data_IF_592501525574
#
_entry.id   IF_592501525574
#
_cell.length_a   1.000
_cell.length_b   1.000
_cell.length_c   1.000
_cell.angle_alpha   90.00
_cell.angle_beta   90.00
_cell.angle_gamma   90.00
#
_symmetry.space_group_name_H-M   'P 1'
#
loop_
_entity.id
_entity.type
_entity.pdbx_description
1 polymer ?
#
# COMPACT_ATOMS: atom_id res chain seq x y z
N UNK A 1 6.40 28.40 15.67
CA UNK A 1 7.14 28.60 13.97
C UNK A 1 6.51 29.01 12.95
N UNK A 2 5.09 28.05 12.50
CA UNK A 2 4.73 28.13 11.26
C UNK A 2 3.75 29.82 11.86
N UNK A 3 3.17 30.13 12.46
CA UNK A 3 2.70 31.17 12.93
C UNK A 3 3.28 32.57 12.47
N UNK A 4 4.78 32.18 12.83
CA UNK A 4 5.41 33.08 12.68
C UNK A 4 5.90 33.57 11.04
N UNK A 5 5.87 32.44 10.48
CA UNK A 5 6.62 32.28 8.88
C UNK A 5 5.37 32.96 8.38
N UNK A 6 4.13 32.66 8.70
CA UNK A 6 2.76 33.27 8.01
C UNK A 6 2.50 34.13 8.10
N UNK A 7 2.76 34.90 8.96
CA UNK A 7 3.01 36.76 8.91
C UNK A 7 4.37 37.77 8.52
N UNK A 8 5.61 36.15 7.39
CA UNK A 8 6.35 36.87 7.29
C UNK A 8 6.24 37.10 5.63
N UNK A 9 7.04 38.57 5.09
CA UNK A 9 7.19 38.20 3.98
C UNK A 9 7.46 37.07 2.64
N UNK A 10 8.15 36.58 3.28
CA UNK A 10 9.50 35.56 2.68
C UNK A 10 9.02 34.36 3.94
N UNK A 11 7.75 33.50 3.87
CA UNK A 11 7.73 32.51 4.65
C UNK A 11 8.73 31.28 4.79
N UNK A 12 9.44 31.02 3.74
CA UNK A 12 10.30 29.81 3.51
C UNK A 12 11.90 30.22 4.35
N UNK A 13 12.03 31.48 4.96
CA UNK A 13 13.35 31.72 5.11
C UNK A 13 13.05 31.25 6.81
N UNK A 14 12.01 31.25 7.50
CA UNK A 14 11.76 30.48 8.79
C UNK A 14 11.03 29.19 8.73
N UNK A 15 10.40 28.28 7.46
CA UNK A 15 9.89 27.08 7.72
C UNK A 15 10.44 26.68 6.25
N UNK A 16 12.15 26.20 6.22
CA UNK A 16 12.29 26.15 4.67
C UNK A 16 11.61 24.73 4.30
N UNK A 17 10.29 24.47 4.15
CA UNK A 17 9.79 23.56 3.42
C UNK A 17 8.63 23.77 2.81
N UNK A 18 8.18 22.75 1.89
CA UNK A 18 7.14 22.99 0.87
C UNK A 18 7.04 21.30 0.17
N UNK A 19 5.63 21.59 -0.29
CA UNK A 19 5.19 20.40 -0.86
C UNK A 19 5.54 20.65 -2.41
N UNK A 20 5.95 19.71 -3.18
CA UNK A 20 6.98 19.92 -4.26
C UNK A 20 6.30 18.98 -5.08
N UNK A 21 5.34 17.94 -4.95
CA UNK A 21 4.25 17.01 -5.58
C UNK A 21 2.78 17.08 -5.39
N UNK A 22 2.38 18.06 -4.32
CA UNK A 22 1.34 18.35 -4.30
C UNK A 22 0.06 17.53 -3.73
N UNK A 23 0.74 15.98 -3.34
CA UNK A 23 -0.44 15.14 -2.93
C UNK A 23 -0.22 15.10 -0.93
N UNK A 24 0.52 15.97 -0.63
CA UNK A 24 0.26 15.61 1.08
C UNK A 24 -0.78 17.38 1.21
N UNK A 25 -0.47 17.81 0.54
CA UNK A 25 -1.41 19.29 0.33
C UNK A 25 -2.69 18.79 -0.18
N UNK A 26 -2.80 18.46 -1.03
CA UNK A 26 -4.50 17.54 -1.25
C UNK A 26 -5.25 16.67 -0.70
N UNK A 27 -4.20 15.97 0.37
CA UNK A 27 -4.69 14.75 1.46
C UNK A 27 -5.00 15.78 2.30
N UNK A 28 -4.00 16.59 3.17
CA UNK A 28 -4.93 17.15 4.33
C UNK A 28 -6.09 18.71 3.97
N UNK A 29 -5.97 18.72 2.97
CA UNK A 29 -7.32 19.57 2.38
C UNK A 29 -8.31 18.73 2.51
N UNK A 30 -8.26 17.74 2.11
CA UNK A 30 -9.48 16.55 2.12
C UNK A 30 -9.96 16.38 3.42
N UNK A 31 -8.98 16.29 4.49
CA UNK A 31 -8.86 15.52 5.75
C UNK A 31 -9.44 16.96 6.52
N UNK A 32 -9.21 18.01 6.41
CA UNK A 32 -9.19 19.41 7.24
C UNK A 32 -9.60 20.62 6.28
N UNK A 33 -9.38 20.66 5.19
CA UNK A 33 -9.08 21.92 4.41
C UNK A 33 -10.81 23.05 4.60
N UNK A 34 -10.50 24.16 5.25
CA UNK A 34 -11.26 24.94 5.25
C UNK A 34 -12.45 24.93 3.80
N UNK A 35 -13.59 25.35 4.03
CA UNK A 35 -14.78 25.52 3.82
C UNK A 35 -14.16 26.61 2.40
N UNK A 36 -14.04 26.56 0.95
CA UNK A 36 -13.84 27.44 -0.03
C UNK A 36 -15.00 27.06 -1.11
N UNK A 37 -16.03 28.21 -0.83
CA UNK A 37 -17.13 27.83 -1.97
C UNK A 37 -17.11 27.91 -3.01
N UNK A 38 -16.35 28.92 -3.73
CA UNK A 38 -16.08 29.38 -4.91
C UNK A 38 -15.44 27.90 -5.53
N UNK A 39 -14.36 27.11 -5.16
CA UNK A 39 -13.66 26.26 -5.51
C UNK A 39 -14.59 24.94 -5.39
N UNK A 40 -15.70 25.01 -4.23
CA UNK A 40 -16.28 23.47 -4.16
C UNK A 40 -15.39 22.74 -3.25
N UNK A 41 -13.89 23.62 -2.43
CA UNK A 41 -13.80 22.25 -1.57
C UNK A 41 -14.19 22.59 -0.38
N UNK A 42 -14.34 21.55 0.86
CA UNK A 42 -14.48 21.55 1.83
C UNK A 42 -13.90 20.20 2.67
N UNK A 43 -13.23 20.19 3.65
CA UNK A 43 -12.40 19.08 3.91
C UNK A 43 -13.67 18.50 5.23
N UNK A 44 -13.50 16.67 5.58
CA UNK A 44 -14.29 16.11 5.92
C UNK A 44 -14.50 16.83 8.13
N UNK A 45 -13.50 17.21 8.20
CA UNK A 45 -12.89 17.93 9.55
C UNK A 45 -12.39 19.31 9.48
N UNK A 46 -13.55 20.14 9.28
CA UNK A 46 -12.64 21.85 9.17
C UNK A 46 -12.27 22.41 10.17
N UNK A 47 -11.95 21.88 11.44
CA UNK A 47 -12.27 22.63 12.49
C UNK A 47 -10.54 21.77 13.25
N UNK A 48 -10.48 20.20 12.76
CA UNK A 48 -9.20 19.38 12.86
C UNK A 48 -7.94 20.56 12.72
N UNK A 49 -6.74 20.14 13.98
CA UNK A 49 -5.59 20.40 13.79
C UNK A 49 -4.55 19.67 12.98
N UNK A 50 -3.59 19.69 12.26
CA UNK A 50 -2.75 19.24 11.45
C UNK A 50 -1.68 18.86 12.17
N UNK A 51 -1.06 17.40 11.96
CA UNK A 51 0.21 17.65 11.85
C UNK A 51 0.52 16.60 11.13
N UNK A 52 1.90 17.25 10.18
CA UNK A 52 1.87 16.75 9.13
C UNK A 52 4.01 15.95 9.53
N UNK A 53 3.82 14.87 8.18
CA UNK A 53 5.27 14.60 8.86
C UNK A 53 5.68 14.29 6.87
N UNK A 54 6.91 15.28 6.62
CA UNK A 54 7.10 15.08 5.21
C UNK A 54 8.40 14.61 5.54
N UNK A 55 8.30 13.12 4.48
CA UNK A 55 9.82 12.15 5.04
C UNK A 55 10.80 12.58 3.86
N UNK A 56 11.74 12.07 4.08
CA UNK A 56 13.23 12.45 3.15
C UNK A 56 12.81 11.33 1.99
N UNK A 57 13.47 11.50 0.94
CA UNK A 57 14.14 10.73 -0.14
C UNK A 57 14.97 9.81 0.32
N UNK A 58 15.10 8.33 0.53
CA UNK A 58 15.78 7.21 0.71
C UNK A 58 17.86 8.10 -0.07
N UNK A 59 18.27 7.17 0.84
CA UNK A 59 19.97 7.45 0.63
C UNK A 59 20.11 6.63 -0.87
N UNK A 60 20.84 6.99 -1.77
CA UNK A 60 21.28 6.36 -3.24
C UNK A 60 21.82 5.12 -2.90
N UNK A 61 22.32 4.84 -2.27
CA UNK A 61 23.05 3.22 -1.42
C UNK A 61 22.26 1.89 -1.43
N UNK A 62 20.91 3.07 -1.02
CA UNK A 62 19.77 1.81 -0.37
C UNK A 62 18.76 1.98 -1.41
N UNK A 63 18.58 2.62 -2.00
CA UNK A 63 17.90 2.98 -3.86
C UNK A 63 18.16 1.67 -4.86
N UNK A 64 19.98 1.84 -4.72
CA UNK A 64 20.81 0.88 -6.04
C UNK A 64 20.65 -0.30 -4.93
N UNK A 65 20.68 -0.77 -3.96
CA UNK A 65 20.55 -1.77 -2.89
C UNK A 65 19.33 -2.65 -3.68
N UNK A 66 18.29 -1.70 -3.45
CA UNK A 66 16.76 -2.02 -3.98
C UNK A 66 16.30 -2.53 -4.84
N UNK A 67 17.04 -2.26 -5.92
CA UNK A 67 16.45 -1.82 -7.26
C UNK A 67 16.10 -0.79 -7.85
N UNK A 68 15.91 0.39 -6.95
CA UNK A 68 15.22 1.15 -7.06
C UNK A 68 15.81 2.66 -8.06
N UNK A 69 14.87 3.14 -8.96
CA UNK A 69 15.45 4.16 -9.92
C UNK A 69 15.74 5.51 -9.10
N UNK A 70 16.67 5.98 -9.45
CA UNK A 70 16.94 7.62 -8.31
C UNK A 70 16.16 8.50 -8.56
N UNK A 71 15.44 8.70 -9.49
CA UNK A 71 14.67 9.90 -9.39
C UNK A 71 12.92 9.28 -9.13
N UNK A 72 12.63 7.63 -8.78
CA UNK A 72 11.32 7.49 -8.51
C UNK A 72 10.82 8.41 -6.87
N UNK A 73 9.57 8.34 -7.15
CA UNK A 73 9.34 8.75 -5.64
C UNK A 73 8.85 8.11 -4.45
N UNK A 74 9.76 7.27 -3.75
CA UNK A 74 9.45 6.64 -2.85
C UNK A 74 10.13 6.90 -1.23
N UNK A 75 9.91 6.26 0.01
CA UNK A 75 10.25 6.54 1.11
C UNK A 75 10.97 5.19 1.77
N UNK A 76 12.07 5.54 2.96
CA UNK A 76 12.32 4.02 3.17
C UNK A 76 11.21 3.59 4.30
N UNK A 77 11.25 2.25 4.62
CA UNK A 77 10.16 1.99 5.74
C UNK A 77 10.56 2.33 7.23
N UNK A 78 12.16 2.63 7.62
CA UNK A 78 12.59 3.08 8.67
C UNK A 78 12.16 4.71 8.83
N UNK A 79 12.13 5.03 8.24
CA UNK A 79 11.75 6.60 8.04
C UNK A 79 10.30 6.93 7.86
N UNK A 80 9.34 5.82 7.52
CA UNK A 80 8.19 5.79 8.04
C UNK A 80 7.48 5.66 9.47
N UNK A 81 8.47 4.37 9.66
CA UNK A 81 8.39 4.16 11.14
C UNK A 81 8.72 5.15 12.22
N UNK A 82 9.90 6.21 12.06
CA UNK A 82 10.50 7.09 12.88
C UNK A 82 9.26 8.42 12.70
N UNK A 83 8.69 8.46 11.47
CA UNK A 83 6.77 9.30 11.09
C UNK A 83 6.04 8.87 12.36
N UNK A 84 5.94 7.55 11.92
CA UNK A 84 4.77 7.04 12.85
C UNK A 84 4.96 7.54 14.33
N UNK A 85 6.18 7.15 14.84
CA UNK A 85 6.47 7.02 16.22
C UNK A 85 6.50 8.91 16.74
N UNK A 86 6.63 9.62 15.81
CA UNK A 86 6.77 11.25 16.06
C UNK A 86 5.25 11.48 16.27
N UNK A 87 4.24 11.16 15.23
CA UNK A 87 2.54 11.65 15.40
C UNK A 87 2.20 10.60 17.07
N UNK A 88 2.67 9.55 17.25
CA UNK A 88 2.08 9.10 18.43
C UNK A 88 2.70 9.68 19.54
N UNK A 89 4.10 10.51 19.53
CA UNK A 89 4.34 11.13 20.73
C UNK A 89 4.15 12.64 20.69
N UNK A 90 3.34 13.37 19.63
CA UNK A 90 2.39 14.45 19.44
C UNK A 90 1.65 14.41 19.97
N UNK A 91 1.15 13.21 19.56
CA UNK A 91 -0.52 12.95 20.17
C UNK A 91 -0.66 12.86 21.99
N UNK A 92 0.43 11.64 22.24
CA UNK A 92 0.40 11.81 23.54
C UNK A 92 1.27 13.24 24.49
N UNK A 93 1.70 13.72 23.52
CA UNK A 93 2.40 15.15 24.46
C UNK A 93 1.39 16.24 24.53
N UNK A 94 0.52 16.09 23.76
CA UNK A 94 -0.83 17.19 23.76
C UNK A 94 -1.64 16.55 24.17
N UNK A 95 -1.98 15.26 25.06
CA UNK A 95 -2.90 14.79 25.32
C UNK A 95 -4.26 14.56 24.61
N UNK A 96 -4.35 14.23 23.04
CA UNK A 96 -5.38 14.48 22.04
C UNK A 96 -5.11 13.57 21.57
N UNK A 97 -6.45 12.67 20.63
CA UNK A 97 -6.78 11.38 19.46
C UNK A 97 -6.27 12.06 18.36
N UNK A 98 -5.66 11.09 17.77
CA UNK A 98 -4.78 11.52 16.40
C UNK A 98 -5.41 10.38 15.35
N UNK A 99 -6.02 10.73 14.63
CA UNK A 99 -6.82 10.10 13.27
C UNK A 99 -5.19 10.36 11.91
N UNK A 100 -4.57 9.12 11.50
CA UNK A 100 -3.86 9.16 11.13
C UNK A 100 -3.74 8.70 9.82
N UNK A 101 -3.58 9.56 8.68
CA UNK A 101 -3.74 9.64 7.08
C UNK A 101 -2.22 8.56 6.80
N UNK A 102 -2.47 7.31 6.33
CA UNK A 102 -1.19 6.15 5.88
C UNK A 102 -1.83 6.65 4.18
N UNK A 103 -1.29 7.33 3.06
CA UNK A 103 -1.69 7.36 1.88
C UNK A 103 -0.42 6.77 1.05
N UNK A 104 0.34 5.92 1.79
CA UNK A 104 1.64 5.21 1.38
C UNK A 104 1.13 3.72 0.77
N UNK A 105 1.79 3.07 -0.07
CA UNK A 105 1.68 1.46 0.14
C UNK A 105 2.91 1.13 -1.03
N UNK A 106 2.99 -0.21 -0.35
CA UNK A 106 4.15 -1.17 -1.14
C UNK A 106 3.62 -2.54 -1.58
N UNK A 107 3.81 -2.68 -3.02
CA UNK A 107 3.87 -4.58 -3.27
C UNK A 107 5.35 -5.26 -3.52
N UNK A 108 6.39 -4.58 -2.56
CA UNK A 108 7.27 -5.67 -2.04
C UNK A 108 6.90 -5.57 -0.71
N UNK A 109 6.84 -6.93 -0.55
CA UNK A 109 6.91 -7.92 0.76
C UNK A 109 5.73 -8.79 0.60
N UNK A 110 5.41 -9.69 1.71
CA UNK A 110 4.45 -11.15 1.78
C UNK A 110 3.16 -10.73 1.15
N UNK A 111 2.48 -9.64 1.45
CA UNK A 111 1.25 -9.44 1.54
C UNK A 111 0.22 -10.45 2.06
N UNK A 112 0.98 -10.78 3.57
CA UNK A 112 0.41 -11.65 4.78
C UNK A 112 0.16 -10.54 5.76
N UNK A 113 -0.39 -10.76 6.87
CA UNK A 113 -0.57 -10.34 7.98
C UNK A 113 0.65 -9.84 8.61
N UNK A 114 1.98 -10.05 8.14
CA UNK A 114 3.36 -10.35 8.66
C UNK A 114 4.27 -9.13 8.25
N UNK A 115 4.64 -8.20 8.74
CA UNK A 115 5.84 -7.33 8.50
C UNK A 115 6.35 -6.36 9.30
N UNK A 116 7.69 -6.27 9.59
CA UNK A 116 7.90 -5.38 10.99
C UNK A 116 6.86 -3.60 10.64
N UNK A 117 6.74 -3.17 10.08
CA UNK A 117 6.04 -2.28 9.43
C UNK A 117 4.45 -2.44 10.04
N UNK A 118 3.83 -3.49 9.79
CA UNK A 118 2.44 -3.87 10.10
C UNK A 118 2.22 -4.41 11.74
N UNK A 119 3.20 -4.80 11.90
CA UNK A 119 3.12 -5.44 13.53
C UNK A 119 3.47 -4.07 14.16
N UNK A 120 4.47 -3.06 13.64
CA UNK A 120 4.30 -1.94 14.29
C UNK A 120 3.12 -0.88 14.28
N UNK A 121 2.31 -0.46 13.48
CA UNK A 121 1.03 -0.11 13.13
C UNK A 121 -0.34 -0.55 13.92
N UNK A 122 0.02 -2.07 14.06
CA UNK A 122 -1.35 -2.80 14.52
C UNK A 122 -1.27 -2.73 15.90
N UNK A 123 -0.09 -2.73 16.63
CA UNK A 123 0.07 -2.54 18.14
C UNK A 123 0.11 -0.53 18.37
N UNK A 124 0.01 0.39 17.79
CA UNK A 124 -0.25 1.44 17.74
C UNK A 124 -1.80 2.04 17.61
N UNK A 125 -2.40 0.68 16.78
CA UNK A 125 -3.74 1.00 16.88
C UNK A 125 -4.50 0.69 18.06
N UNK A 126 -3.93 -0.29 18.75
CA UNK A 126 -4.65 -0.62 19.74
C UNK A 126 -4.22 0.08 21.10
N UNK A 127 -3.70 0.88 21.17
CA UNK A 127 -3.32 2.60 21.77
C UNK A 127 -4.70 2.91 21.93
N UNK A 128 -4.72 3.65 23.42
CA UNK A 128 -6.42 4.49 23.31
C UNK A 128 -6.47 5.35 22.17
N UNK A 129 -6.85 6.04 21.67
CA UNK A 129 -6.86 7.06 20.82
C UNK A 129 -6.16 7.71 19.75
N UNK A 130 -5.88 6.56 19.14
CA UNK A 130 -4.66 6.63 18.65
C UNK A 130 -5.36 5.51 16.92
N UNK A 131 -5.75 6.27 16.20
CA UNK A 131 -6.27 4.91 14.73
C UNK A 131 -5.19 5.61 13.14
N UNK A 132 -5.43 4.63 12.49
CA UNK A 132 -4.79 4.66 11.00
C UNK A 132 -5.99 4.10 10.05
N UNK A 133 -5.88 4.74 9.34
CA UNK A 133 -7.04 4.59 7.28
C UNK A 133 -5.28 3.89 7.00
N UNK A 134 -5.45 3.22 6.21
CA UNK A 134 -4.07 2.91 5.02
C UNK A 134 -4.86 2.69 3.51
N UNK A 135 -4.55 3.06 2.47
CA UNK A 135 -4.85 3.69 1.51
C UNK A 135 -4.35 1.84 0.58
N UNK A 136 -5.28 0.94 0.32
CA UNK A 136 -5.61 -0.28 -0.50
C UNK A 136 -4.71 -0.26 -1.78
N UNK A 137 -4.00 0.79 -1.88
CA UNK A 137 -2.88 1.23 -3.24
C UNK A 137 -3.49 1.18 -4.42
N UNK A 138 -3.14 1.52 -5.48
CA UNK A 138 -3.51 1.98 -7.15
C UNK A 138 -3.42 0.79 -7.86
N UNK A 139 -3.14 -0.73 -7.57
CA UNK A 139 -1.97 -1.53 -8.19
C UNK A 139 -3.64 -2.58 -9.17
N UNK A 140 -5.00 -2.43 -8.66
CA UNK A 140 -5.25 -3.04 -9.17
C UNK A 140 -5.67 -3.69 -10.51
N UNK A 141 -5.18 -2.79 -11.69
CA UNK A 141 -5.19 -2.78 -12.73
C UNK A 141 -3.77 -2.76 -13.40
N UNK A 142 -2.94 -2.59 -12.61
CA UNK A 142 -1.60 -3.03 -12.99
C UNK A 142 -1.04 -3.68 -13.83
N UNK A 143 -1.37 -5.23 -13.64
CA UNK A 143 -1.01 -6.51 -14.11
C UNK A 143 0.58 -6.92 -13.72
N UNK A 144 0.46 -6.15 -12.23
CA UNK A 144 2.00 -6.43 -11.44
C UNK A 144 2.31 -7.54 -10.24
N UNK A 145 0.53 -8.54 -9.79
CA UNK A 145 0.31 -9.27 -9.52
C UNK A 145 0.18 -10.75 -10.54
N UNK A 146 1.08 -11.94 -10.04
CA UNK A 146 0.98 -12.81 -10.43
C UNK A 146 0.83 -14.07 -9.44
N UNK A 147 -0.43 -15.18 -9.48
CA UNK A 147 -1.06 -15.99 -8.33
C UNK A 147 -0.71 -17.23 -9.41
N UNK A 148 -0.12 -18.55 -8.72
CA UNK A 148 -0.15 -19.81 -9.47
C UNK A 148 -0.34 -20.53 -8.37
N UNK A 149 -0.41 -22.41 -9.26
CA UNK A 149 -0.45 -23.19 -8.54
C UNK A 149 -0.21 -24.33 -9.40
N UNK A 150 0.51 -25.26 -8.47
CA UNK A 150 0.61 -26.83 -9.58
C UNK A 150 0.24 -27.71 -8.61
N UNK A 151 -0.97 -28.44 -8.70
CA UNK A 151 -1.47 -29.46 -8.07
C UNK A 151 -1.30 -31.06 -8.35
N UNK A 152 -0.74 -31.26 -9.47
CA UNK A 152 -0.20 -32.81 -9.74
C UNK A 152 1.04 -32.39 -10.11
N UNK A 153 1.57 -33.52 -10.17
CA UNK A 153 2.89 -34.07 -10.59
C UNK A 153 3.10 -33.55 -11.79
N UNK A 154 4.64 -32.62 -12.34
CA UNK A 154 5.50 -33.08 -11.40
C UNK A 154 5.70 -31.82 -10.17
N UNK A 155 4.59 -31.23 -10.79
CA UNK A 155 4.63 -30.00 -8.92
C UNK A 155 5.50 -28.54 -10.00
N UNK A 156 5.53 -28.77 -11.16
CA UNK A 156 6.21 -27.59 -11.75
C UNK A 156 5.56 -26.61 -12.37
N UNK A 157 5.49 -25.49 -12.37
CA UNK A 157 4.98 -24.00 -12.69
C UNK A 157 5.77 -23.34 -13.35
N UNK A 158 5.23 -22.98 -14.55
CA UNK A 158 6.17 -22.07 -15.77
C UNK A 158 5.16 -20.76 -15.85
N UNK A 159 5.89 -19.20 -15.69
CA UNK A 159 4.76 -17.84 -16.03
C UNK A 159 5.82 -17.24 -16.46
N UNK A 160 5.23 -16.27 -17.10
CA UNK A 160 6.00 -15.21 -18.30
C UNK A 160 5.74 -13.79 -17.68
N UNK A 161 7.08 -12.80 -18.06
CA UNK A 161 7.10 -11.54 -17.48
C UNK A 161 7.36 -10.99 -18.96
N UNK A 162 6.57 -10.01 -19.54
CA UNK A 162 6.97 -9.30 -20.42
C UNK A 162 7.71 -7.99 -19.77
N UNK A 163 8.82 -7.56 -20.51
CA UNK A 163 9.82 -6.71 -19.96
C UNK A 163 9.80 -5.45 -20.95
N UNK A 164 9.79 -3.87 -20.44
CA UNK A 164 9.42 -3.35 -21.52
C UNK A 164 10.92 -2.35 -22.03
N UNK A 165 10.92 -1.80 -23.07
CA UNK A 165 12.29 -1.17 -23.84
C UNK A 165 13.15 -0.56 -23.17
N UNK A 166 12.91 0.17 -22.39
CA UNK A 166 13.38 1.07 -21.31
C UNK A 166 13.65 0.75 -19.83
N UNK A 167 13.47 -0.73 -19.21
CA UNK A 167 13.88 -0.79 -18.01
C UNK A 167 15.21 -0.65 -17.72
N UNK A 168 15.65 0.05 -16.77
CA UNK A 168 16.87 0.08 -16.09
C UNK A 168 17.16 -1.02 -15.14
N UNK A 169 16.47 -0.75 -14.33
CA UNK A 169 16.49 -1.71 -12.90
C UNK A 169 14.65 -1.93 -12.19
N UNK A 170 14.86 -3.06 -11.66
CA UNK A 170 13.60 -3.56 -10.94
C UNK A 170 13.94 -4.85 -10.00
N UNK A 171 13.05 -4.78 -8.90
CA UNK A 171 13.08 -5.93 -8.35
C UNK A 171 11.91 -6.66 -8.43
N UNK A 172 11.49 -8.45 -8.77
CA UNK A 172 10.55 -9.05 -8.60
C UNK A 172 10.64 -9.81 -7.29
N UNK A 173 9.60 -10.07 -6.45
CA UNK A 173 9.26 -10.97 -5.14
C UNK A 173 8.32 -12.12 -5.69
N UNK A 174 8.89 -13.70 -5.12
CA UNK A 174 7.87 -14.67 -5.74
C UNK A 174 8.40 -15.13 -3.88
N UNK A 175 6.79 -15.38 -3.61
CA UNK A 175 6.45 -16.03 -2.19
C UNK A 175 5.71 -17.47 -2.65
N UNK A 176 6.35 -18.38 -1.84
CA UNK A 176 5.48 -19.53 -1.73
C UNK A 176 4.51 -19.86 -0.64
N UNK A 177 3.67 -20.78 -0.51
CA UNK A 177 2.94 -20.87 0.84
C UNK A 177 3.99 -22.28 1.46
N UNK A 178 3.82 -22.54 2.87
CA UNK A 178 4.53 -23.47 3.50
C UNK A 178 3.19 -24.84 3.19
N UNK A 179 3.97 -25.81 2.63
CA UNK A 179 5.07 -26.54 3.00
C UNK A 179 6.44 -26.30 1.75
N UNK A 180 5.35 -25.70 0.65
CA UNK A 180 6.67 -25.60 -0.25
C UNK A 180 8.10 -25.09 -0.06
N UNK A 181 8.64 -26.01 -0.93
CA UNK A 181 10.31 -25.29 -1.41
C UNK A 181 10.83 -25.31 -2.36
N UNK A 182 10.49 -24.25 -3.06
CA UNK A 182 10.98 -23.66 -4.70
C UNK A 182 12.04 -23.84 -5.20
N UNK A 183 12.56 -24.53 -5.74
CA UNK A 183 13.88 -23.72 -6.98
C UNK A 183 13.24 -23.23 -8.01
N UNK A 184 14.28 -22.48 -8.67
CA UNK A 184 14.00 -21.66 -9.88
C UNK A 184 14.92 -21.21 -11.20
N UNK A 185 14.22 -21.77 -12.38
CA UNK A 185 15.68 -21.59 -13.60
C UNK A 185 14.53 -20.48 -14.08
N UNK A 186 15.78 -19.42 -14.81
CA UNK A 186 14.88 -18.71 -15.51
C UNK A 186 15.61 -18.46 -16.85
N UNK A 187 14.72 -17.91 -18.02
CA UNK A 187 15.10 -17.85 -19.75
C UNK A 187 14.87 -16.10 -19.87
N UNK A 188 15.61 -16.16 -20.16
CA UNK A 188 16.04 -14.73 -20.91
C UNK A 188 15.41 -14.86 -21.95
N UNK A 189 15.03 -13.33 -22.76
CA UNK A 189 14.24 -12.85 -23.79
C UNK A 189 14.86 -13.85 -25.18
N UNK A 190 16.39 -14.21 -24.90
CA UNK A 190 17.02 -14.34 -26.07
C UNK A 190 17.18 -16.19 -26.01
N UNK A 191 16.66 -16.94 -25.10
CA UNK A 191 16.50 -18.15 -25.06
C UNK A 191 17.75 -18.76 -23.93
N UNK A 192 18.23 -18.31 -23.64
CA UNK A 192 19.21 -18.24 -22.36
C UNK A 192 18.54 -18.88 -21.02
N UNK A 193 19.18 -19.84 -20.53
CA UNK A 193 18.83 -20.07 -19.46
C UNK A 193 19.85 -20.47 -17.92
N UNK A 194 19.12 -19.74 -16.85
CA UNK A 194 20.18 -19.87 -15.62
C UNK A 194 20.14 -21.41 -15.41
N UNK A 195 21.00 -21.68 -14.41
CA UNK A 195 21.27 -22.66 -13.89
C UNK A 195 20.29 -22.81 -13.00
N UNK A 196 19.61 -24.18 -12.21
CA UNK A 196 18.64 -24.21 -11.12
C UNK A 196 19.21 -23.82 -9.75
N UNK A 197 18.56 -22.74 -9.15
CA UNK A 197 18.95 -22.34 -8.18
C UNK A 197 17.76 -22.30 -7.22
N UNK A 198 18.74 -23.39 -5.99
CA UNK A 198 17.45 -24.06 -5.03
C UNK A 198 17.78 -23.25 -4.15
N UNK A 199 16.86 -23.42 -3.01
CA UNK A 199 16.66 -22.21 -2.00
C UNK A 199 18.02 -22.45 -1.20
N UNK A 200 18.59 -21.55 -0.30
CA UNK A 200 19.75 -21.48 0.81
C UNK A 200 19.39 -20.37 1.33
N UNK A 201 20.13 -20.37 2.97
CA UNK A 201 19.80 -19.55 4.00
C UNK A 201 20.75 -17.79 3.32
N UNK A 202 22.18 -18.62 2.94
CA UNK A 202 22.43 -16.43 2.30
C UNK A 202 23.01 -17.26 1.26
N UNK A 203 22.24 -16.54 0.13
CA UNK A 203 22.56 -17.05 -1.06
C UNK A 203 21.89 -15.58 -2.04
N UNK A 204 23.35 -15.10 -2.93
CA UNK A 204 23.33 -14.06 -3.92
C UNK A 204 23.82 -14.58 -5.53
N UNK A 205 23.27 -15.26 -6.18
CA UNK A 205 23.61 -15.40 -7.48
C UNK A 205 23.58 -14.46 -8.33
N UNK A 206 24.66 -14.16 -9.04
CA UNK A 206 24.83 -13.23 -10.07
C UNK A 206 24.73 -14.01 -11.31
N UNK A 207 23.63 -13.78 -12.33
CA UNK A 207 23.63 -14.21 -13.96
C UNK A 207 23.97 -13.34 -14.92
N UNK A 208 25.09 -13.28 -16.05
CA UNK A 208 24.86 -12.37 -17.00
C UNK A 208 24.99 -13.62 -17.77
N UNK A 209 24.30 -13.28 -18.89
CA UNK A 209 23.83 -13.89 -20.33
C UNK A 209 24.88 -13.31 -21.15
N UNK A 210 24.96 -14.55 -22.39
CA UNK A 210 26.27 -14.41 -23.60
C UNK A 210 25.82 -13.88 -24.32
N UNK A 211 24.10 -13.84 -24.96
CA UNK A 211 23.56 -12.81 -25.99
C UNK A 211 23.05 -11.46 -25.69
N UNK A 212 22.85 -11.20 -24.55
CA UNK A 212 22.52 -10.24 -23.75
C UNK A 212 23.14 -9.19 -22.88
N UNK A 213 22.78 -8.23 -22.24
CA UNK A 213 23.75 -7.60 -21.04
C UNK A 213 22.81 -7.36 -19.81
N UNK A 214 21.99 -7.65 -19.84
CA UNK A 214 20.62 -8.31 -18.50
C UNK A 214 21.61 -8.67 -17.71
N UNK A 215 21.81 -8.09 -16.34
CA UNK A 215 22.43 -9.00 -15.10
C UNK A 215 21.08 -9.13 -14.57
N UNK A 216 21.12 -10.37 -13.63
CA UNK A 216 20.30 -10.48 -12.78
C UNK A 216 21.19 -11.14 -11.73
N UNK A 217 20.28 -10.48 -10.31
CA UNK A 217 20.40 -11.33 -9.24
C UNK A 217 19.44 -11.89 -8.38
N UNK A 218 19.48 -13.27 -8.04
CA UNK A 218 18.61 -14.67 -7.80
C UNK A 218 18.84 -14.66 -6.05
N UNK A 219 18.21 -14.23 -5.00
CA UNK A 219 18.64 -14.59 -3.48
C UNK A 219 17.20 -15.53 -3.52
N UNK A 220 17.42 -17.17 -3.75
CA UNK A 220 16.30 -17.53 -3.02
C UNK A 220 16.55 -18.10 -1.99
N UNK A 221 16.39 -17.50 -1.13
CA UNK A 221 16.31 -17.46 0.70
C UNK A 221 14.76 -18.48 1.06
N UNK A 222 15.97 -19.54 1.52
CA UNK A 222 14.87 -20.23 2.65
C UNK A 222 14.00 -19.88 3.63
N UNK A 223 14.55 -18.71 4.56
CA UNK A 223 13.74 -18.32 5.70
C UNK A 223 13.85 -17.01 5.54
N UNK A 224 12.98 -16.34 5.00
CA UNK A 224 12.72 -14.33 5.27
C UNK A 224 12.53 -14.24 6.91
N UNK A 225 13.17 -13.09 6.97
CA UNK A 225 13.34 -12.92 8.62
C UNK A 225 12.35 -11.90 9.18
N UNK A 226 11.01 -11.67 8.55
CA UNK A 226 9.93 -11.77 9.40
C UNK A 226 8.87 -12.31 9.52
N UNK A 227 8.57 -13.48 8.12
CA UNK A 227 7.58 -14.33 8.77
C UNK A 227 8.12 -15.57 8.52
N UNK A 228 9.35 -16.37 8.04
CA UNK A 228 9.83 -17.29 8.42
C UNK A 228 9.56 -18.17 6.98
N UNK A 229 9.19 -17.98 6.20
CA UNK A 229 8.63 -17.88 4.67
C UNK A 229 9.77 -18.18 3.61
N UNK A 230 9.78 -18.98 2.42
CA UNK A 230 10.47 -18.92 1.32
C UNK A 230 10.40 -17.43 0.35
N UNK A 231 11.41 -17.12 0.14
CA UNK A 231 11.16 -15.47 -0.68
C UNK A 231 12.14 -15.79 -1.86
N UNK A 232 12.30 -15.69 -3.04
CA UNK A 232 12.94 -15.49 -4.09
C UNK A 232 12.80 -14.10 -4.71
N UNK A 233 13.96 -13.37 -3.87
CA UNK A 233 14.10 -12.39 -4.70
C UNK A 233 15.10 -11.75 -6.17
N UNK A 234 14.39 -11.55 -7.15
CA UNK A 234 14.99 -11.34 -8.47
C UNK A 234 15.26 -10.14 -8.51
N UNK A 235 16.11 -9.81 -8.72
CA UNK A 235 16.67 -8.20 -9.26
C UNK A 235 17.34 -7.73 -10.29
N UNK A 236 16.95 -7.08 -11.26
CA UNK A 236 16.99 -7.02 -12.95
C UNK A 236 17.96 -5.56 -12.61
N UNK A 237 19.12 -5.47 -13.67
CA UNK A 237 19.90 -4.65 -14.25
C UNK A 237 20.02 -4.60 -15.53
N UNK A 238 19.83 -3.58 -16.01
CA UNK A 238 19.53 -3.68 -17.84
C UNK A 238 19.17 -4.79 -18.52
N UNK A 239 17.66 -5.09 -18.03
CA UNK A 239 17.07 -6.47 -18.27
C UNK A 239 17.17 -6.21 -19.91
N UNK A 240 16.85 -7.22 -21.03
CA UNK A 240 16.60 -6.93 -22.03
C UNK A 240 14.86 -7.02 -22.63
N UNK A 241 14.48 -5.99 -23.34
CA UNK A 241 13.04 -6.43 -23.33
C UNK A 241 12.45 -7.42 -24.33
N UNK A 242 11.21 -7.90 -23.80
CA UNK A 242 10.55 -9.46 -24.22
C UNK A 242 9.57 -9.96 -22.94
N UNK A 243 10.07 -11.38 -23.75
CA UNK A 243 9.47 -12.60 -22.68
C UNK A 243 10.27 -13.01 -21.57
N UNK A 244 10.30 -12.94 -20.27
CA UNK A 244 11.10 -13.87 -19.57
C UNK A 244 10.34 -14.33 -19.23
N UNK A 245 10.69 -16.25 -19.44
CA UNK A 245 10.21 -16.67 -18.67
C UNK A 245 10.78 -17.77 -17.32
N UNK A 246 9.65 -17.59 -16.14
CA UNK A 246 10.13 -18.29 -14.85
C UNK A 246 9.48 -19.70 -14.71
N UNK A 247 10.78 -20.63 -14.64
CA UNK A 247 9.93 -22.19 -13.84
C UNK A 247 10.61 -22.53 -12.58
N UNK A 248 9.56 -22.67 -11.89
CA UNK A 248 9.38 -23.13 -10.92
C UNK A 248 9.41 -25.14 -10.15
N UNK A 249 9.83 -25.11 -9.42
CA UNK A 249 10.07 -27.03 -9.26
C UNK A 249 9.59 -26.91 -7.76
N UNK A 250 8.52 -27.95 -7.18
CA UNK A 250 8.46 -27.66 -5.75
C UNK A 250 9.39 -28.71 -5.26
N UNK A 251 10.17 -28.90 -4.52
CA UNK A 251 11.31 -29.92 -4.20
C UNK A 251 10.61 -30.78 -3.33
N UNK A 252 9.44 -30.75 -2.41
CA UNK A 252 8.43 -31.70 -1.40
C UNK A 252 8.46 -32.45 -2.52
N UNK A 253 7.84 -32.48 -3.74
CA UNK A 253 7.20 -33.56 -4.63
C UNK A 253 5.15 -33.07 -4.12
N UNK A 254 4.84 -32.23 -3.81
CA UNK A 254 3.66 -31.83 -3.20
C UNK A 254 3.03 -30.92 -3.70
N UNK A 255 1.97 -30.41 -4.01
CA UNK A 255 1.00 -29.18 -4.65
C UNK A 255 0.94 -28.18 -3.56
N UNK A 256 1.44 -27.22 -4.79
CA UNK A 256 1.58 -25.69 -4.02
C UNK A 256 0.98 -24.67 -4.53
N UNK A 257 0.92 -23.36 -4.13
CA UNK A 257 0.49 -22.02 -4.54
C UNK A 257 1.52 -21.30 -4.49
N UNK A 258 2.13 -20.48 -5.16
CA UNK A 258 3.22 -18.97 -4.86
C UNK A 258 2.14 -17.55 -5.40
N UNK A 259 2.41 -16.45 -5.06
CA UNK A 259 2.49 -15.29 -5.36
C UNK A 259 3.83 -14.40 -5.96
N UNK A 260 3.58 -13.95 -7.29
CA UNK A 260 4.80 -12.87 -7.15
C UNK A 260 4.02 -11.46 -7.93
N UNK A 261 5.25 -10.66 -6.93
CA UNK A 261 4.88 -9.23 -7.00
C UNK A 261 6.08 -8.28 -7.79
N UNK A 262 5.81 -7.37 -9.00
CA UNK A 262 6.20 -6.54 -9.50
C UNK A 262 5.97 -4.76 -8.36
N UNK A 263 7.45 -3.86 -8.54
CA UNK A 263 6.98 -2.80 -7.76
C UNK A 263 5.57 -2.28 -8.28
N UNK A 264 5.08 -1.47 -6.98
CA UNK A 264 4.33 -0.72 -7.43
C UNK A 264 4.49 0.88 -7.70
N UNK A 265 3.75 1.57 -8.19
CA UNK A 265 3.23 2.97 -8.73
C UNK A 265 4.40 3.31 -10.10
N UNK A 266 5.45 3.95 -9.79
CA UNK A 266 6.43 4.80 -10.88
C UNK A 266 8.07 3.80 -10.55
N UNK A 267 8.03 2.94 -9.58
CA UNK A 267 9.05 1.96 -9.49
C UNK A 267 9.61 1.08 -10.59
N UNK A 268 9.00 1.21 -11.43
CA UNK A 268 8.67 0.09 -12.75
C UNK A 268 7.79 0.72 -13.82
N UNK A 269 7.83 0.81 -15.30
CA UNK A 269 6.94 1.05 -15.89
C UNK A 269 5.68 0.72 -16.36
N UNK A 270 4.98 0.84 -17.22
CA UNK A 270 3.66 0.24 -17.27
C UNK A 270 3.91 -0.65 -18.36
N UNK A 271 4.89 -0.87 -19.17
CA UNK A 271 5.06 -2.14 -20.26
C UNK A 271 6.11 -3.22 -19.69
N UNK A 272 6.45 -3.27 -18.47
CA UNK A 272 6.64 -4.16 -17.83
C UNK A 272 5.50 -4.90 -16.90
N UNK A 273 5.13 -6.19 -17.35
CA UNK A 273 3.80 -6.69 -16.49
C UNK A 273 3.66 -8.12 -17.05
N UNK A 274 2.93 -9.04 -16.07
CA UNK A 274 2.65 -10.44 -15.63
C UNK A 274 2.19 -11.03 -17.15
N UNK A 275 2.15 -11.69 -18.23
CA UNK A 275 1.48 -11.79 -19.52
C UNK A 275 -0.02 -12.68 -19.11
N UNK A 276 -0.24 -13.09 -18.16
CA UNK A 276 -1.42 -13.92 -17.38
C UNK A 276 -1.35 -13.04 -15.74
N UNK A 277 -1.72 -11.85 -15.27
CA UNK A 277 -1.76 -11.49 -14.17
C UNK A 277 -3.19 -12.04 -13.37
N UNK A 278 -2.56 -12.34 -11.97
CA UNK A 278 -4.37 -12.03 -11.39
C UNK A 278 -4.70 -11.15 -10.71
N UNK A 279 -6.01 -10.32 -10.55
CA UNK A 279 -6.63 -9.31 -10.57
C UNK A 279 -6.51 -9.11 -9.00
N UNK A 280 -6.26 -10.24 -8.47
CA UNK A 280 -6.81 -10.39 -6.61
C UNK A 280 -5.47 -10.54 -5.56
N UNK A 281 -5.47 -9.66 -4.78
CA UNK A 281 -4.11 -9.81 -3.40
C UNK A 281 -3.07 -8.25 -3.84
N UNK A 282 -4.25 -7.46 -4.51
CA UNK A 282 -3.13 -6.35 -5.44
C UNK A 282 -3.58 -5.08 -4.12
N UNK A 283 -3.62 -5.57 -2.78
CA UNK A 283 -3.92 -4.46 -1.66
C UNK A 283 -2.47 -4.41 -1.54
N UNK A 284 -1.65 -2.82 -1.26
CA UNK A 284 -0.29 -2.98 -1.18
C UNK A 284 -0.46 -3.04 0.53
N UNK A 285 0.82 -3.54 0.98
CA UNK A 285 1.70 -3.17 2.38
C UNK A 285 1.39 -1.96 2.73
N UNK A 286 1.04 -1.66 3.89
CA UNK A 286 1.06 -2.16 5.14
C UNK A 286 -1.20 -2.37 5.05
N UNK A 287 -1.43 -2.17 4.14
CA UNK A 287 -2.80 -2.26 4.14
C UNK A 287 -2.98 -3.96 4.55
N UNK A 288 -2.55 -5.00 4.50
CA UNK A 288 -2.59 -6.50 4.89
C UNK A 288 -2.39 -6.34 6.20
N UNK A 289 -2.41 -5.68 7.50
CA UNK A 289 -1.91 -5.48 8.40
C UNK A 289 -3.73 -5.86 9.10
N UNK A 290 -3.92 -6.58 10.35
CA UNK A 290 -5.07 -6.84 10.98
C UNK A 290 -5.96 -5.50 11.66
N UNK A 291 -5.32 -4.72 12.50
CA UNK A 291 -6.37 -3.56 13.45
C UNK A 291 -6.18 -2.26 12.46
N UNK A 292 -5.50 -2.37 11.19
CA UNK A 292 -5.56 -0.94 10.72
C UNK A 292 -6.93 -0.70 9.75
N UNK A 293 -7.56 0.12 9.41
CA UNK A 293 -8.28 0.23 8.17
C UNK A 293 -8.25 0.78 7.32
N UNK A 294 -8.40 -0.34 6.14
CA UNK A 294 -7.60 -0.22 4.92
C UNK A 294 -8.76 0.01 3.97
N UNK A 295 -8.46 1.19 3.27
CA UNK A 295 -9.13 1.71 2.58
C UNK A 295 -9.69 1.90 1.06
N UNK A 296 -10.20 1.47 -0.04
CA UNK A 296 -10.49 1.05 -1.32
C UNK A 296 -11.40 2.26 -1.41
N UNK A 297 -11.06 2.16 -3.44
CA UNK A 297 -12.10 3.83 -3.30
C UNK A 297 -12.76 3.35 -4.75
N UNK A 298 -14.24 3.99 -4.87
CA UNK A 298 -15.03 3.73 -5.82
C UNK A 298 -15.64 5.82 -6.31
N UNK A 299 -16.28 5.03 -8.09
CA UNK A 299 -16.68 6.73 -7.79
C UNK A 299 -18.34 6.90 -7.51
N UNK A 300 -18.24 8.20 -6.54
CA UNK A 300 -19.62 8.67 -6.17
C UNK A 300 -20.75 9.11 -6.80
N UNK A 301 -20.23 8.99 -8.16
CA UNK A 301 -21.17 9.59 -9.25
C UNK A 301 -21.82 8.31 -9.94
N UNK A 302 -20.81 7.31 -10.18
CA UNK A 302 -21.30 5.96 -10.66
C UNK A 302 -21.80 5.25 -9.76
N UNK A 303 -21.42 5.11 -8.81
CA UNK A 303 -21.34 4.28 -7.74
C UNK A 303 -20.87 2.97 -7.94
N UNK A 304 -19.31 2.73 -8.97
CA UNK A 304 -18.35 1.71 -9.81
C UNK A 304 -17.21 1.80 -8.76
N UNK A 305 -16.61 0.36 -8.31
CA UNK A 305 -15.62 0.72 -8.64
C UNK A 305 -14.26 1.60 -9.01
N UNK A 306 -12.85 1.91 -8.47
CA UNK A 306 -12.40 2.34 -9.39
C UNK A 306 -11.09 1.55 -10.06
N UNK A 307 -11.20 0.87 -11.09
CA UNK A 307 -10.04 -0.18 -11.76
C UNK A 307 -8.79 0.29 -10.76
N UNK A 308 -8.41 1.03 -10.61
CA UNK A 308 -6.77 0.92 -10.51
C UNK A 308 -7.02 0.68 -8.71
N UNK A 309 -7.91 0.47 -8.13
CA UNK A 309 -8.33 0.24 -6.62
C UNK A 309 -7.61 -1.10 -5.91
N UNK A 310 -6.44 -1.35 -5.52
CA UNK A 310 -6.50 -2.81 -4.65
C UNK A 310 -7.51 -3.37 -4.28
N UNK A 311 -7.86 -4.65 -4.61
CA UNK A 311 -9.04 -5.36 -3.91
C UNK A 311 -8.38 -6.71 -3.44
N UNK A 312 -8.99 -7.77 -3.21
CA UNK A 312 -9.03 -8.78 -3.20
C UNK A 312 -8.70 -9.71 -1.81
N UNK A 313 -8.00 -10.38 -1.37
CA UNK A 313 -7.97 -11.07 -0.52
C UNK A 313 -5.75 -10.73 0.21
N UNK A 314 -5.96 -10.89 1.34
CA UNK A 314 -4.34 -10.99 1.78
C UNK A 314 -4.23 -12.30 1.19
N UNK A 315 -2.47 -12.41 1.34
CA UNK A 315 -2.15 -14.00 0.87
C UNK A 315 -2.97 -15.24 1.47
N UNK A 316 -2.99 -14.85 2.95
CA UNK A 316 -3.47 -15.69 3.95
C UNK A 316 -5.17 -16.05 4.02
N UNK A 317 -5.61 -15.18 2.97
CA UNK A 317 -7.25 -15.14 2.16
C UNK A 317 -8.23 -15.07 3.28
N UNK A 318 -7.80 -13.85 4.03
CA UNK A 318 -8.43 -13.05 4.86
C UNK A 318 -9.35 -11.42 3.59
N UNK A 319 -10.28 -10.99 3.97
CA UNK A 319 -10.54 -10.50 3.06
C UNK A 319 -10.53 -9.04 3.21
N UNK A 320 -10.06 -7.97 1.72
CA UNK A 320 -9.55 -6.93 2.25
C UNK A 320 -9.92 -6.42 1.21
N UNK A 321 -10.32 -5.09 1.00
CA UNK A 321 -9.79 -3.74 1.85
C UNK A 321 -10.64 -3.81 3.29
N UNK A 322 -11.19 -3.41 4.18
CA UNK A 322 -11.62 -3.26 5.11
C UNK A 322 -13.18 -2.30 4.61
N UNK A 323 -13.35 -1.39 4.65
CA UNK A 323 -14.26 -0.86 3.86
C UNK A 323 -13.86 0.32 2.50
N UNK A 324 -14.92 0.54 1.58
CA UNK A 324 -15.22 1.43 0.70
C UNK A 324 -15.13 2.99 0.51
N UNK A 325 -14.46 3.89 0.63
CA UNK A 325 -14.91 5.51 0.60
C UNK A 325 -14.71 6.39 -0.86
N UNK A 326 -15.15 7.26 -0.63
CA UNK A 326 -15.38 8.13 -2.49
C UNK A 326 -13.80 8.27 -2.51
N UNK A 327 -13.26 8.51 -3.56
CA UNK A 327 -11.72 8.29 -4.33
C UNK A 327 -12.21 8.70 -5.73
N UNK A 328 -12.81 9.26 -6.13
CA UNK A 328 -12.70 9.96 -7.77
C UNK A 328 -12.82 11.15 -7.82
N UNK A 329 -11.94 11.84 -8.53
CA UNK A 329 -12.12 12.96 -8.72
C UNK A 329 -12.43 13.84 -7.28
N UNK A 330 -12.34 13.69 -6.04
CA UNK A 330 -11.96 14.80 -5.04
C UNK A 330 -11.55 15.96 -4.77
N UNK A 331 -12.64 16.99 -4.93
CA UNK A 331 -12.02 18.08 -5.03
C UNK A 331 -10.91 18.60 -3.52
N UNK A 332 -9.93 19.36 -4.20
CA UNK A 332 -8.78 19.45 -3.03
C UNK A 332 -8.07 21.09 -3.32
N UNK A 333 -7.42 21.30 -2.20
CA UNK A 333 -6.16 22.48 -2.09
C UNK A 333 -5.10 21.75 -2.98
N UNK A 334 -4.67 22.63 -3.38
CA UNK A 334 -3.33 22.53 -4.26
C UNK A 334 -2.08 23.08 -3.63
N UNK A 335 -0.50 22.96 -4.01
CA UNK A 335 0.28 24.10 -3.68
C UNK A 335 -0.15 25.55 -4.39
N UNK A 336 0.39 26.72 -3.82
CA UNK A 336 0.70 27.86 -4.11
C UNK A 336 -0.84 28.37 -4.50
N UNK A 337 -1.70 27.71 -3.64
CA UNK A 337 -3.07 28.44 -3.55
C UNK A 337 -4.02 28.16 -4.42
N UNK A 338 -3.42 27.02 -4.87
CA UNK A 338 -4.76 26.27 -6.29
C UNK A 338 -5.37 25.40 -5.75
N UNK A 339 -6.26 25.07 -6.44
CA UNK A 339 -7.56 23.82 -6.38
C UNK A 339 -7.25 23.30 -7.58
N UNK A 340 -7.71 22.03 -7.06
CA UNK A 340 -7.70 20.77 -8.14
C UNK A 340 -8.73 19.41 -7.57
N UNK A 341 -8.27 18.17 -8.06
CA UNK A 341 -8.87 16.72 -7.65
C UNK A 341 -7.90 16.30 -7.73
N UNK A 342 -8.13 15.15 -6.51
CA UNK A 342 -7.48 13.90 -6.39
C UNK A 342 -8.21 12.59 -6.77
N UNK A 343 -7.40 11.32 -7.50
CA UNK A 343 -8.09 10.19 -7.48
C UNK A 343 -7.13 9.51 -6.98
N UNK A 344 -8.00 8.29 -6.63
CA UNK A 344 -7.32 7.12 -6.19
C UNK A 344 -7.42 6.66 -4.36
N UNK A 345 -6.98 5.32 -4.33
CA UNK A 345 -7.25 4.79 -2.91
C UNK A 345 -6.85 5.56 -1.93
N UNK A 346 -5.69 6.63 -2.12
CA UNK A 346 -5.00 7.89 -1.01
C UNK A 346 -6.37 9.37 -0.91
N UNK A 347 -7.47 9.23 -2.21
CA UNK A 347 -8.30 10.53 -1.51
C UNK A 347 -8.98 9.23 -0.86
N UNK A 348 -9.39 8.36 -0.99
CA UNK A 348 -10.85 7.72 -0.16
C UNK A 348 -10.17 7.41 1.25
N UNK A 349 -8.64 7.36 1.34
CA UNK A 349 -8.03 7.15 2.80
C UNK A 349 -8.16 8.60 3.31
N UNK A 350 -8.46 10.06 2.64
CA UNK A 350 -7.79 10.82 3.53
C UNK A 350 -9.59 11.47 3.67
N UNK A 351 -10.31 11.06 3.24
CA UNK A 351 -11.88 10.84 3.70
C UNK A 351 -11.94 10.01 5.08
N UNK A 352 -11.85 9.07 4.63
CA UNK A 352 -11.94 8.35 6.01
C UNK A 352 -11.43 8.49 6.69
N UNK A 353 -10.17 8.94 7.05
CA UNK A 353 -9.41 9.62 8.07
C UNK A 353 -10.19 10.72 8.86
N UNK A 354 -10.78 11.52 7.43
CA UNK A 354 -11.94 12.87 8.54
C UNK A 354 -12.97 11.95 9.47
N UNK A 355 -13.19 11.21 8.99
CA UNK A 355 -14.54 10.35 9.56
C UNK A 355 -13.87 9.52 11.27
N UNK A 356 -12.63 9.16 10.87
CA UNK A 356 -12.01 8.71 12.33
C UNK A 356 -11.96 9.56 13.24
N UNK A 357 -11.40 11.04 12.64
CA UNK A 357 -11.46 12.26 13.40
C UNK A 357 -12.68 12.56 14.41
N UNK A 358 -13.94 12.45 12.98
CA UNK A 358 -15.58 12.42 13.68
C UNK A 358 -15.59 12.43 15.03
N UNK A 359 -15.29 10.41 15.15
CA UNK A 359 -15.68 9.21 15.49
C UNK A 359 -14.84 9.65 17.08
N UNK A 360 -13.44 10.40 17.01
CA UNK A 360 -12.54 10.48 18.12
C UNK A 360 -13.46 11.61 19.06
N UNK A 361 -13.51 12.70 18.05
CA UNK A 361 -14.52 13.91 18.49
C UNK A 361 -15.69 13.59 19.30
N UNK A 362 -16.08 12.54 18.89
CA UNK A 362 -17.86 12.40 19.78
C UNK A 362 -17.26 11.25 20.97
N UNK A 363 -16.30 10.37 20.82
CA UNK A 363 -16.37 9.28 21.50
C UNK A 363 -14.91 10.09 23.02
N UNK A 364 -14.06 10.86 22.28
CA UNK A 364 -12.88 11.21 23.29
C UNK A 364 -13.23 12.86 23.90
N UNK A 365 -13.46 13.40 22.91
CA UNK A 365 -13.88 15.14 23.40
C UNK A 365 -15.01 15.56 24.01
N UNK A 366 -16.09 14.69 23.71
CA UNK A 366 -17.21 14.70 24.53
C UNK A 366 -17.75 14.21 25.36
N UNK A 367 -16.62 12.93 25.42
CA UNK A 367 -16.62 11.68 26.79
C UNK A 367 -17.56 11.23 26.94
N UNK A 368 -17.86 10.15 25.46
CA UNK A 368 -18.93 9.36 25.65
C UNK A 368 -18.28 8.24 25.76
N UNK A 369 -16.87 8.07 25.02
CA UNK A 369 -16.05 6.55 25.49
C UNK A 369 -14.45 7.03 25.35
N UNK A 370 -13.80 7.23 26.45
CA UNK A 370 -12.45 7.98 26.60
C UNK A 370 -11.16 7.27 26.50
N UNK A 371 -12.13 5.88 26.36
CA UNK A 371 -10.69 4.57 26.20
C UNK A 371 -11.07 4.28 25.12
N UNK A 372 -11.53 4.62 24.13
CA UNK A 372 -11.52 4.31 22.72
C UNK A 372 -10.53 3.59 21.83
N UNK A 373 -10.29 3.03 21.35
CA UNK A 373 -8.75 2.63 20.60
C UNK A 373 -9.41 2.37 19.03
N UNK A 374 -8.11 2.95 18.10
CA UNK A 374 -8.72 2.63 16.92
C UNK A 374 -9.05 1.31 16.36
N UNK A 375 -8.39 0.52 16.81
CA UNK A 375 -9.31 -0.65 16.49
C UNK A 375 -10.92 -0.86 16.72
N UNK A 376 -11.35 -0.33 17.91
CA UNK A 376 -12.47 -0.39 18.65
C UNK A 376 -13.76 0.76 17.24
N UNK A 377 -12.65 1.73 16.66
CA UNK A 377 -12.88 2.79 15.64
C UNK A 377 -13.68 2.26 14.39
N UNK A 378 -12.55 1.22 13.84
CA UNK A 378 -12.42 0.27 12.85
C UNK A 378 -14.11 -0.48 12.65
N UNK A 379 -14.28 -1.02 14.09
CA UNK A 379 -15.32 -2.25 14.19
C UNK A 379 -16.76 -1.09 14.21
N UNK A 380 -16.38 -0.34 14.58
CA UNK A 380 -17.98 0.91 14.40
C UNK A 380 -18.37 1.42 12.68
N UNK A 381 -16.88 1.27 12.46
CA UNK A 381 -17.22 2.05 10.65
C UNK A 381 -17.44 0.99 10.01
N UNK A 382 -17.08 -0.39 10.21
CA UNK A 382 -17.04 -1.77 9.43
C UNK A 382 -18.67 -2.65 10.07
N UNK A 383 -19.16 -2.52 11.78
CA UNK A 383 -20.68 -2.45 11.47
C UNK A 383 -21.61 -1.25 10.89
N UNK A 384 -21.34 -0.19 10.93
CA UNK A 384 -21.94 0.93 10.34
C UNK A 384 -22.17 1.06 8.83
N UNK A 385 -20.98 0.77 8.15
CA UNK A 385 -21.59 0.33 6.38
C UNK A 385 -22.30 -0.35 5.56
N UNK A 386 -22.39 0.78 4.37
CA UNK A 386 -23.34 0.52 3.49
C UNK A 386 -23.58 -0.61 3.01
N UNK A 387 -24.62 -1.67 3.03
CA UNK A 387 -24.63 -2.77 2.43
C UNK A 387 -26.10 -3.14 1.98
N UNK A 388 -26.67 -1.82 1.50
CA UNK A 388 -27.89 -1.74 0.75
C UNK A 388 -27.89 -2.46 -0.68
N UNK A 389 -26.69 -2.56 -1.38
CA UNK A 389 -27.06 -3.39 -2.70
C UNK A 389 -27.10 -4.44 -2.95
N UNK A 390 -28.01 -5.06 -3.10
CA UNK A 390 -28.45 -6.58 -2.52
C UNK A 390 -27.94 -7.51 -3.43
N UNK A 391 -27.61 -7.07 -4.62
CA UNK A 391 -26.49 -7.61 -5.95
C UNK A 391 -24.85 -8.22 -5.05
N UNK A 392 -24.64 -7.71 -4.21
CA UNK A 392 -23.61 -8.40 -3.46
C UNK A 392 -23.53 -8.87 -1.81
N UNK A 393 -23.14 -9.62 -1.81
CA UNK A 393 -22.61 -10.44 -0.73
C UNK A 393 -21.67 -9.79 0.29
N UNK A 394 -21.76 -9.68 1.85
CA UNK A 394 -20.74 -9.36 2.24
C UNK A 394 -20.21 -9.90 3.63
N UNK A 395 -18.78 -10.03 3.67
CA UNK A 395 -17.69 -9.05 2.91
C UNK A 395 -17.60 -9.91 2.13
N UNK A 396 -17.16 -8.81 1.01
CA UNK A 396 -16.57 -9.24 -0.52
C UNK A 396 -14.48 -8.45 -0.49
N UNK A 397 -13.97 -9.68 -1.30
CA UNK A 397 -12.44 -8.80 -1.95
C UNK A 397 -12.79 -7.77 -2.59
N UNK A 398 -13.69 -7.00 -3.24
CA UNK A 398 -14.01 -5.91 -3.67
C UNK A 398 -14.16 -4.37 -3.33
N UNK A 399 -15.58 -4.70 -2.04
CA UNK A 399 -16.20 -3.12 -1.61
C UNK A 399 -15.97 -4.06 -0.13
N UNK A 400 -14.74 -4.74 0.23
CA UNK A 400 -14.62 -5.15 1.87
C UNK A 400 -16.30 -5.63 2.43
N UNK A 401 -16.62 -4.70 3.48
CA UNK A 401 -18.03 -4.62 4.39
C UNK A 401 -18.70 -3.79 3.49
N UNK A 402 -18.11 -3.17 3.28
CA UNK A 402 -19.35 -2.02 2.47
C UNK A 402 -18.63 -0.48 2.17
N UNK A 403 -19.56 0.05 1.79
CA UNK A 403 -19.72 1.91 1.75
C UNK A 403 -19.40 2.20 3.10
N UNK A 404 -18.26 3.14 2.87
CA UNK A 404 -18.30 3.89 4.51
C UNK A 404 -19.24 5.13 4.93
N UNK A 405 -20.23 4.45 5.31
CA UNK A 405 -21.68 5.55 6.15
C UNK A 405 -21.90 6.10 7.28
N UNK A 406 -21.41 7.55 7.48
CA UNK A 406 -21.67 8.30 8.70
C UNK A 406 -22.67 7.82 9.49
N UNK A 407 -23.93 8.23 9.25
CA UNK A 407 -25.57 7.71 9.30
C UNK A 407 -25.38 6.36 9.82
N UNK A 408 -25.40 5.67 8.78
CA UNK A 408 -25.19 4.20 9.42
C UNK A 408 -24.55 3.91 10.83
N UNK A 409 -23.12 4.48 10.77
CA UNK A 409 -22.43 4.53 12.36
C UNK A 409 -22.97 5.28 13.30
N UNK A 410 -23.51 6.49 13.50
CA UNK A 410 -24.07 6.96 14.52
C UNK A 410 -25.31 5.95 14.50
N UNK A 411 -26.55 5.36 14.08
CA UNK A 411 -27.59 4.62 14.22
C UNK A 411 -26.92 3.41 15.04
N UNK A 412 -25.78 3.14 15.15
CA UNK A 412 -25.25 1.90 16.26
C UNK A 412 -24.73 2.26 17.18
N UNK A 413 -24.67 3.58 17.60
CA UNK A 413 -24.43 4.13 18.32
C UNK A 413 -25.81 4.32 19.23
N UNK A 414 -26.60 3.90 19.22
CA UNK A 414 -28.13 4.57 19.71
C UNK A 414 -28.43 6.12 20.08
N UNK A 415 -27.44 6.96 19.49
CA UNK A 415 -27.91 8.19 19.54
C UNK A 415 -29.07 8.58 19.04
#
# INVERSE_FOLDING_TARGET
>A
MINRALRAENPLDIVPTADTNGRGTAIASIIAGSLNEDNGVRGIVTQAELVVVKLKKPKKNLLQISFVPEDAECYQETDIMLGLKYLEGVSRSLRRPIAICFALGSSQGSHSEFSTLNDYMDRIVLLPQIDIAVAAGNEGNRRRHYFGAAEAAPYSHSFELKVGEDEKMFAMEIWSGLPARLSIKIMCPTGEYTRVIYPQLESCNAFNFIFEESKIWVNNITLEKENGEQLILIRFEDPHEGIWTFDLENLEEEAYTFHAWLPSGNLITDETYFLKPSPYTTVTMPGTANNLLTVTAYDPQTKSMLAQSGWGYTRDWRVIPDVTAPGNMIACAMPNGLYGNLTGTGAATAFTTGVIAMLFEWAVVRGNYTSVTGSDVNQLIIRGADRSNASYVFPNPNWGYGILDIYGILSKLNL
#
